data_IF_545390478845
#
_entry.id   IF_545390478845
#
_cell.length_a   1.000
_cell.length_b   1.000
_cell.length_c   1.000
_cell.angle_alpha   90.00
_cell.angle_beta   90.00
_cell.angle_gamma   90.00
#
_symmetry.space_group_name_H-M   'P 1'
#
loop_
_entity.id
_entity.type
_entity.pdbx_description
1 polymer ?
#
# COMPACT_ATOMS: atom_id res chain seq x y z
N UNK A 1 -73.96 -29.33 24.91
CA UNK A 1 -74.90 -28.38 24.11
C UNK A 1 -75.05 -27.14 25.02
N UNK A 2 -74.29 -25.93 24.28
CA UNK A 2 -74.79 -24.74 25.15
C UNK A 2 -75.67 -24.18 23.70
N UNK A 3 -76.93 -23.42 24.78
CA UNK A 3 -76.32 -22.10 24.03
C UNK A 3 -76.67 -21.03 25.43
N UNK A 4 -76.03 -20.01 26.07
CA UNK A 4 -75.99 -18.74 25.30
C UNK A 4 -76.94 -16.96 25.69
N UNK A 5 -76.56 -16.28 26.16
CA UNK A 5 -77.21 -15.15 26.09
C UNK A 5 -78.42 -14.70 26.99
N UNK A 6 -78.60 -13.74 28.34
CA UNK A 6 -78.03 -12.31 27.96
C UNK A 6 -78.74 -11.83 29.45
N UNK A 7 -77.40 -10.82 29.99
CA UNK A 7 -77.74 -9.42 30.47
C UNK A 7 -79.13 -8.85 31.80
N UNK A 8 -78.42 -8.54 32.29
CA UNK A 8 -78.85 -7.30 32.97
C UNK A 8 -78.40 -6.36 34.75
N UNK A 9 -77.34 -5.79 35.24
CA UNK A 9 -77.86 -4.25 35.92
C UNK A 9 -78.53 -4.55 36.75
N UNK A 10 -78.09 -3.39 38.14
CA UNK A 10 -77.21 -2.75 38.55
C UNK A 10 -78.07 -2.37 39.94
N UNK A 11 -76.74 -1.49 40.59
CA UNK A 11 -76.20 -0.77 40.70
C UNK A 11 -75.39 -0.99 42.47
N UNK A 12 -73.98 -0.50 42.61
CA UNK A 12 -73.80 0.59 43.95
C UNK A 12 -72.53 1.39 43.62
N UNK A 13 -72.81 2.71 44.04
CA UNK A 13 -71.78 4.09 44.01
C UNK A 13 -71.42 4.00 45.09
N UNK A 14 -69.72 4.21 45.65
CA UNK A 14 -69.01 5.10 45.93
C UNK A 14 -68.14 5.75 46.10
N UNK A 15 -68.02 6.47 45.91
CA UNK A 15 -66.46 8.01 46.41
C UNK A 15 -65.57 7.88 45.46
N UNK A 16 -65.23 8.99 44.83
CA UNK A 16 -64.44 9.57 44.14
C UNK A 16 -63.44 10.24 45.08
N UNK A 17 -62.12 9.62 44.78
CA UNK A 17 -60.83 10.50 45.37
C UNK A 17 -60.06 11.19 44.20
N UNK A 18 -60.07 11.98 44.25
CA UNK A 18 -59.23 13.03 43.18
C UNK A 18 -57.73 12.57 43.58
N UNK A 19 -57.00 12.28 42.64
CA UNK A 19 -55.68 11.97 42.92
C UNK A 19 -55.06 13.18 42.87
N UNK A 20 -54.97 14.20 44.04
CA UNK A 20 -53.37 15.08 43.53
C UNK A 20 -52.72 14.81 42.84
N UNK A 21 -52.28 16.03 42.14
CA UNK A 21 -51.06 15.33 40.86
C UNK A 21 -49.60 15.25 41.94
N UNK A 22 -48.52 14.31 41.89
CA UNK A 22 -47.50 14.09 42.75
C UNK A 22 -46.60 15.19 41.96
N UNK A 23 -46.29 16.10 42.82
CA UNK A 23 -45.91 17.47 42.83
C UNK A 23 -43.95 16.34 42.58
N UNK A 24 -43.49 17.22 41.40
CA UNK A 24 -42.00 17.00 41.14
C UNK A 24 -40.90 16.32 41.58
N UNK A 25 -41.17 15.11 40.45
CA UNK A 25 -39.87 14.46 40.68
C UNK A 25 -38.78 14.60 40.42
N UNK A 26 -37.87 14.87 41.16
CA UNK A 26 -36.75 15.55 41.21
C UNK A 26 -36.09 15.58 40.22
N UNK A 27 -34.92 16.23 39.12
CA UNK A 27 -34.63 16.01 38.26
C UNK A 27 -33.49 15.37 38.45
N UNK A 28 -32.72 14.78 39.64
CA UNK A 28 -31.88 13.02 40.07
C UNK A 28 -32.50 12.33 40.27
N UNK A 29 -34.02 11.83 40.42
CA UNK A 29 -34.43 11.00 40.35
C UNK A 29 -35.15 10.47 38.55
N UNK A 30 -35.40 11.14 37.91
CA UNK A 30 -35.75 11.39 36.72
C UNK A 30 -34.43 10.94 35.92
N UNK A 31 -33.01 11.35 36.24
CA UNK A 31 -31.77 10.81 35.99
C UNK A 31 -31.26 9.70 36.40
N UNK A 32 -31.73 9.08 37.32
CA UNK A 32 -31.16 8.10 38.29
C UNK A 32 -32.26 7.06 37.33
N UNK A 33 -33.27 7.14 37.33
CA UNK A 33 -34.75 6.09 36.29
C UNK A 33 -34.20 6.27 34.94
N UNK A 34 -33.81 7.33 34.44
CA UNK A 34 -33.25 7.28 33.04
C UNK A 34 -31.67 7.05 32.89
N UNK A 35 -30.94 6.75 33.71
CA UNK A 35 -29.82 6.46 33.26
C UNK A 35 -29.85 5.30 32.29
N UNK A 36 -29.70 5.76 30.79
CA UNK A 36 -29.47 5.24 29.85
C UNK A 36 -27.73 5.25 29.92
N UNK A 37 -27.41 3.99 30.52
CA UNK A 37 -26.60 3.43 30.42
C UNK A 37 -26.04 3.32 29.29
N UNK A 38 -25.55 4.10 28.34
CA UNK A 38 -25.15 3.96 27.60
C UNK A 38 -24.14 2.64 27.71
N UNK A 39 -24.62 1.41 27.59
CA UNK A 39 -23.93 0.38 27.13
C UNK A 39 -23.20 1.01 25.34
N UNK A 40 -22.12 1.13 25.45
CA UNK A 40 -21.22 1.22 23.98
C UNK A 40 -20.68 -0.27 24.27
N UNK A 41 -21.86 -0.79 23.31
CA UNK A 41 -21.05 -2.17 23.45
C UNK A 41 -19.85 -2.58 23.29
N UNK A 42 -18.82 -3.11 23.91
CA UNK A 42 -17.15 -2.95 23.25
C UNK A 42 -17.29 -3.85 21.55
N UNK A 43 -16.43 -3.14 20.80
CA UNK A 43 -16.70 -3.30 19.10
C UNK A 43 -16.97 -4.51 19.23
N UNK A 44 -17.16 -5.40 18.22
CA UNK A 44 -17.28 -7.28 17.72
C UNK A 44 -15.74 -7.52 17.52
N UNK A 45 -14.87 -8.10 18.23
CA UNK A 45 -13.53 -7.86 18.17
C UNK A 45 -13.54 -8.53 16.69
N UNK A 46 -14.34 -9.25 16.19
CA UNK A 46 -13.98 -9.91 14.40
C UNK A 46 -14.66 -8.96 13.33
N UNK A 47 -15.29 -7.76 13.76
CA UNK A 47 -15.29 -6.74 12.95
C UNK A 47 -14.26 -5.43 13.19
N UNK A 48 -13.47 -5.15 14.84
CA UNK A 48 -12.70 -4.56 14.49
C UNK A 48 -11.13 -5.45 13.76
N UNK A 49 -11.21 -6.83 13.95
CA UNK A 49 -10.01 -7.33 13.28
C UNK A 49 -9.94 -6.78 11.85
N UNK A 50 -11.07 -7.37 10.89
CA UNK A 50 -11.48 -7.17 9.68
C UNK A 50 -11.20 -5.02 9.48
N UNK A 51 -11.80 -4.60 9.89
CA UNK A 51 -11.81 -2.92 9.72
C UNK A 51 -10.13 -2.76 9.77
N UNK A 52 -9.03 -3.41 10.56
CA UNK A 52 -7.90 -3.70 10.67
C UNK A 52 -7.09 -3.33 9.50
N UNK A 53 -7.60 -5.08 9.17
CA UNK A 53 -6.94 -5.99 8.00
C UNK A 53 -7.47 -5.00 6.73
N UNK A 54 -9.09 -4.75 6.72
CA UNK A 54 -9.09 -3.30 5.37
C UNK A 54 -7.87 -2.44 5.29
N UNK A 55 -8.12 -1.30 6.52
CA UNK A 55 -7.25 -0.43 6.90
C UNK A 55 -5.55 -0.78 6.10
N UNK A 56 -4.87 -1.88 7.02
CA UNK A 56 -3.49 -2.65 6.37
C UNK A 56 -3.26 -2.68 4.86
N UNK A 57 -4.61 -3.63 4.21
CA UNK A 57 -4.71 -3.55 2.62
C UNK A 57 -4.64 -2.45 2.02
N UNK A 58 -5.64 -1.63 2.36
CA UNK A 58 -5.15 0.08 1.59
C UNK A 58 -3.73 0.58 1.59
N UNK A 59 -3.49 0.91 2.68
CA UNK A 59 -1.91 1.08 3.29
C UNK A 59 -0.70 0.63 2.08
N UNK A 60 -0.82 -0.60 1.90
CA UNK A 60 -0.30 -2.04 0.87
C UNK A 60 -0.66 -1.45 -0.03
N UNK A 61 -1.48 -0.96 -0.26
CA UNK A 61 -1.79 -0.68 -1.81
C UNK A 61 -1.35 0.94 -1.87
N UNK A 62 -1.32 1.83 -1.63
CA UNK A 62 -0.76 3.27 -1.71
C UNK A 62 0.76 2.59 -1.54
N UNK A 63 1.66 2.18 -0.43
CA UNK A 63 2.50 2.54 -0.93
C UNK A 63 3.35 1.57 -1.89
N UNK A 64 2.61 0.79 -2.28
CA UNK A 64 2.72 -0.30 -3.38
C UNK A 64 3.02 0.87 -4.75
N UNK A 65 2.05 1.77 -4.87
CA UNK A 65 1.55 2.56 -5.54
C UNK A 65 3.32 3.34 -5.70
N UNK A 66 3.57 4.44 -4.41
CA UNK A 66 4.02 5.19 -4.13
C UNK A 66 5.58 4.25 -4.64
N UNK A 67 6.08 3.26 -4.37
CA UNK A 67 7.00 2.63 -4.19
C UNK A 67 7.43 1.97 -6.01
N UNK A 68 6.13 1.68 -6.83
CA UNK A 68 6.25 1.91 -7.89
C UNK A 68 6.41 2.27 -9.20
N UNK A 69 5.89 3.99 -8.79
CA UNK A 69 5.54 5.01 -9.64
C UNK A 69 6.87 5.50 -9.22
N UNK A 70 7.65 5.90 -7.99
CA UNK A 70 8.61 6.59 -7.59
C UNK A 70 9.79 6.08 -8.01
N UNK A 71 9.91 4.73 -7.54
CA UNK A 71 11.26 3.87 -8.41
C UNK A 71 11.44 3.66 -9.69
N UNK A 72 10.20 3.39 -10.63
CA UNK A 72 10.35 3.30 -11.98
C UNK A 72 9.59 4.50 -12.74
N UNK A 73 9.43 5.26 -12.28
CA UNK A 73 9.19 6.63 -12.95
C UNK A 73 8.37 7.01 -14.15
N UNK A 74 7.52 5.89 -13.89
CA UNK A 74 6.56 5.32 -14.79
C UNK A 74 5.44 6.55 -15.16
N UNK A 75 5.30 7.69 -14.66
CA UNK A 75 4.56 8.97 -14.52
C UNK A 75 4.73 10.35 -15.86
N UNK A 76 6.37 9.72 -15.74
CA UNK A 76 6.76 10.92 -16.75
C UNK A 76 7.44 10.57 -17.97
N UNK A 77 7.56 9.97 -18.46
CA UNK A 77 7.92 9.19 -19.71
C UNK A 77 7.31 8.34 -21.10
N UNK A 78 7.08 9.55 -22.19
CA UNK A 78 5.81 8.78 -22.98
C UNK A 78 6.68 7.41 -23.49
N UNK A 79 6.69 6.21 -22.67
CA UNK A 79 7.00 5.20 -22.68
C UNK A 79 8.01 4.52 -23.18
N UNK A 80 8.97 5.57 -22.60
CA UNK A 80 10.79 5.03 -22.48
C UNK A 80 10.42 4.68 -20.85
N UNK A 81 11.39 3.74 -21.03
CA UNK A 81 12.02 2.68 -19.41
C UNK A 81 12.56 3.81 -18.78
N UNK A 82 12.88 3.44 -17.83
CA UNK A 82 13.40 4.08 -16.15
C UNK A 82 14.88 3.88 -16.71
N UNK A 83 15.49 2.83 -17.24
CA UNK A 83 16.67 2.33 -17.38
C UNK A 83 17.25 3.21 -18.23
N UNK A 84 16.29 3.62 -19.95
CA UNK A 84 16.76 4.10 -20.80
C UNK A 84 17.19 5.85 -20.30
N UNK A 85 16.04 5.89 -19.69
CA UNK A 85 16.09 8.01 -19.12
C UNK A 85 17.38 7.61 -18.52
N UNK A 86 17.57 7.16 -17.24
CA UNK A 86 18.97 7.50 -16.51
C UNK A 86 20.31 7.39 -17.25
N UNK A 87 20.01 6.02 -18.52
CA UNK A 87 20.72 6.01 -19.51
C UNK A 87 21.06 7.16 -20.64
N UNK A 88 20.06 7.91 -20.69
CA UNK A 88 20.33 9.00 -21.83
C UNK A 88 20.68 10.40 -20.34
N UNK A 89 20.52 10.09 -19.57
CA UNK A 89 21.06 11.03 -19.14
C UNK A 89 22.89 11.25 -18.51
N UNK A 90 22.94 9.80 -17.84
CA UNK A 90 24.38 9.56 -17.81
C UNK A 90 25.21 9.97 -18.99
N UNK A 91 24.82 9.75 -20.59
CA UNK A 91 25.80 9.85 -21.62
C UNK A 91 25.19 11.68 -21.37
N UNK A 92 23.99 12.35 -21.25
CA UNK A 92 23.79 13.76 -21.31
C UNK A 92 24.77 14.25 -20.41
N UNK A 93 25.70 14.12 -19.24
CA UNK A 93 26.55 14.33 -18.27
C UNK A 93 27.80 14.46 -18.85
N UNK A 94 27.59 13.69 -19.88
CA UNK A 94 28.95 13.25 -20.30
C UNK A 94 29.96 12.13 -19.67
N UNK A 95 29.06 11.32 -19.44
CA UNK A 95 29.95 10.08 -19.04
C UNK A 95 29.89 8.84 -19.86
N UNK A 96 31.13 8.24 -20.21
CA UNK A 96 31.40 7.39 -21.34
C UNK A 96 30.98 5.55 -20.10
N UNK A 97 29.76 5.50 -21.04
CA UNK A 97 29.31 3.87 -21.36
C UNK A 97 30.53 3.15 -21.15
N UNK A 98 30.98 2.24 -20.34
CA UNK A 98 31.75 1.21 -20.99
C UNK A 98 30.76 0.27 -21.18
N UNK A 99 30.60 0.18 -22.21
CA UNK A 99 29.48 -1.33 -23.09
C UNK A 99 29.17 -1.79 -21.79
N UNK A 100 30.11 -2.70 -20.99
CA UNK A 100 29.82 -3.70 -20.53
C UNK A 100 29.50 -3.81 -18.85
N UNK A 101 29.34 -2.14 -18.50
CA UNK A 101 29.09 -1.67 -17.12
C UNK A 101 28.03 -1.41 -16.72
N UNK A 102 27.26 -1.36 -17.28
CA UNK A 102 25.69 -0.45 -16.64
C UNK A 102 25.23 -1.28 -14.92
N UNK A 103 25.58 -0.78 -14.10
CA UNK A 103 24.88 -0.80 -12.91
C UNK A 103 23.37 -0.88 -12.66
N UNK A 104 22.68 -0.61 -13.39
CA UNK A 104 21.07 -0.78 -13.85
C UNK A 104 20.97 -1.86 -15.27
N UNK A 105 21.88 -2.07 -15.78
CA UNK A 105 21.16 -2.92 -17.06
C UNK A 105 20.86 -3.76 -16.45
N UNK A 106 22.26 -4.48 -15.31
CA UNK A 106 22.08 -5.67 -14.65
C UNK A 106 21.08 -5.96 -14.04
N UNK A 107 20.50 -5.17 -13.36
CA UNK A 107 18.90 -5.35 -12.35
C UNK A 107 18.01 -5.09 -13.35
N UNK A 108 17.92 -5.27 -14.97
CA UNK A 108 16.91 -5.19 -15.64
C UNK A 108 17.22 -5.92 -16.77
N UNK A 109 18.26 -6.89 -16.79
CA UNK A 109 18.48 -7.72 -18.15
C UNK A 109 18.09 -9.16 -17.89
N UNK A 110 17.71 -9.01 -16.13
CA UNK A 110 17.39 -10.26 -15.74
C UNK A 110 15.76 -10.89 -15.72
N UNK A 111 15.06 -10.00 -16.44
CA UNK A 111 13.90 -9.79 -16.51
C UNK A 111 13.22 -10.95 -17.08
N UNK A 112 13.84 -11.74 -17.54
CA UNK A 112 13.67 -12.81 -18.42
C UNK A 112 13.35 -14.10 -18.15
N UNK A 113 14.69 -13.89 -16.58
CA UNK A 113 15.03 -15.20 -15.74
C UNK A 113 14.36 -15.36 -14.68
N UNK A 114 13.40 -14.38 -14.38
CA UNK A 114 13.07 -14.48 -12.74
C UNK A 114 11.72 -14.69 -12.71
N UNK A 115 11.38 -14.79 -13.49
CA UNK A 115 9.84 -15.70 -14.16
C UNK A 115 9.43 -16.44 -12.65
N UNK A 116 8.44 -15.82 -12.35
CA UNK A 116 7.46 -15.97 -10.95
C UNK A 116 8.49 -15.60 -9.74
N UNK A 117 7.46 -14.80 -9.32
CA UNK A 117 7.40 -14.13 -7.84
C UNK A 117 8.59 -13.28 -7.12
N UNK A 118 9.24 -12.37 -8.61
CA UNK A 118 10.91 -11.88 -8.37
C UNK A 118 9.80 -10.45 -8.02
N UNK A 119 9.79 -9.46 -6.89
CA UNK A 119 10.09 -8.32 -6.53
C UNK A 119 8.77 -7.62 -6.47
N UNK A 120 8.49 -6.17 -6.18
CA UNK A 120 7.33 -5.86 -6.08
C UNK A 120 5.79 -5.96 -6.55
N UNK A 121 6.66 -6.44 -7.85
CA UNK A 121 5.51 -6.33 -9.52
C UNK A 121 4.36 -7.66 -8.98
N UNK A 122 5.14 -8.58 -8.51
CA UNK A 122 4.11 -9.93 -8.28
C UNK A 122 3.44 -9.70 -6.76
N UNK A 123 4.07 -8.88 -6.42
CA UNK A 123 3.07 -8.74 -4.58
C UNK A 123 1.70 -9.23 -4.89
N UNK A 124 1.10 -10.55 -4.37
CA UNK A 124 -0.03 -11.18 -4.04
C UNK A 124 -0.39 -11.08 -2.53
N UNK A 125 -1.94 -10.10 -2.27
CA UNK A 125 -2.54 -10.77 -1.17
C UNK A 125 -3.60 -11.69 -1.42
N UNK A 126 -3.34 -12.47 -0.13
CA UNK A 126 -4.62 -13.75 0.17
C UNK A 126 -5.92 -13.28 0.78
N UNK A 127 -6.68 -13.50 0.49
CA UNK A 127 -7.58 -13.74 1.79
C UNK A 127 -7.23 -14.43 3.07
N UNK A 128 -7.43 -13.51 4.14
CA UNK A 128 -7.55 -13.81 5.55
C UNK A 128 -6.11 -13.78 6.03
N UNK A 129 -4.88 -13.66 5.60
CA UNK A 129 -3.81 -13.43 5.88
C UNK A 129 -3.71 -12.77 7.25
N UNK A 130 -3.22 -12.47 8.09
CA UNK A 130 -2.61 -12.23 9.67
C UNK A 130 -2.67 -10.50 9.76
N UNK A 131 -3.06 -10.04 10.44
CA UNK A 131 -2.79 -8.61 11.13
C UNK A 131 -1.23 -8.78 10.74
N UNK A 132 -0.59 -9.82 11.54
CA UNK A 132 0.81 -9.46 11.39
C UNK A 132 1.62 -9.80 10.47
N UNK A 133 1.09 -10.59 9.26
CA UNK A 133 1.32 -10.47 7.94
C UNK A 133 1.65 -9.17 7.22
N UNK A 134 -0.02 -8.36 7.45
CA UNK A 134 -0.36 -7.35 6.30
C UNK A 134 1.08 -6.26 6.70
N UNK A 135 1.00 -6.44 8.17
CA UNK A 135 2.00 -5.22 8.68
C UNK A 135 3.32 -5.26 8.43
N UNK A 136 3.56 -6.56 8.66
CA UNK A 136 5.18 -6.78 7.87
C UNK A 136 4.87 -6.77 6.35
N UNK A 137 4.53 -6.77 5.82
CA UNK A 137 4.38 -5.86 4.34
C UNK A 137 4.12 -4.20 4.66
N UNK A 138 3.84 -3.58 5.30
CA UNK A 138 3.59 -2.52 5.66
C UNK A 138 4.84 -2.11 5.58
N UNK A 139 5.69 -2.16 6.77
CA UNK A 139 7.05 -2.36 7.20
C UNK A 139 8.02 -2.62 5.79
N UNK A 140 7.98 -3.69 5.33
CA UNK A 140 8.50 -3.70 3.94
C UNK A 140 8.37 -3.20 3.02
N UNK A 141 7.07 -2.73 2.84
CA UNK A 141 7.09 -1.00 1.32
C UNK A 141 7.28 0.03 1.86
N UNK A 142 7.12 0.68 2.97
CA UNK A 142 7.65 1.76 4.06
C UNK A 142 9.16 1.68 3.64
N UNK A 143 9.94 0.76 4.05
CA UNK A 143 11.20 0.82 3.99
C UNK A 143 11.44 0.88 2.56
N UNK A 144 11.24 0.34 1.73
CA UNK A 144 11.43 0.18 0.25
C UNK A 144 10.84 1.78 -0.16
N UNK A 145 10.08 2.33 0.15
CA UNK A 145 9.79 3.95 -0.71
C UNK A 145 10.69 4.49 -0.14
N UNK A 146 11.43 4.20 1.19
CA UNK A 146 12.75 5.11 0.88
C UNK A 146 14.17 5.37 0.26
N UNK A 147 13.95 4.57 -0.73
CA UNK A 147 14.97 4.65 -1.71
C UNK A 147 14.75 5.11 -3.15
N UNK A 148 12.94 5.60 -3.01
CA UNK A 148 11.93 6.52 -3.96
C UNK A 148 13.44 7.98 -3.71
N UNK A 149 13.48 8.61 -3.01
CA UNK A 149 14.73 9.48 -2.55
C UNK A 149 15.90 9.43 -2.87
N UNK A 150 16.43 8.22 -3.20
CA UNK A 150 17.54 7.42 -3.57
C UNK A 150 18.06 7.69 -5.21
N UNK A 151 16.92 7.46 -5.81
CA UNK A 151 16.50 7.27 -7.10
C UNK A 151 16.32 8.66 -7.71
N UNK A 152 15.29 9.55 -6.72
CA UNK A 152 15.38 10.82 -7.34
C UNK A 152 16.63 11.97 -6.97
N UNK A 153 17.77 11.76 -6.33
CA UNK A 153 19.04 11.59 -6.04
C UNK A 153 19.70 11.57 -7.28
N UNK A 154 19.57 10.37 -7.93
CA UNK A 154 20.21 10.28 -8.93
C UNK A 154 19.73 10.85 -10.32
N UNK A 155 19.07 10.63 -10.50
CA UNK A 155 18.49 12.08 -11.71
C UNK A 155 18.76 13.03 -11.46
N UNK A 156 18.74 14.15 -10.21
CA UNK A 156 18.64 15.28 -10.05
C UNK A 156 20.70 15.30 -10.14
N UNK A 157 20.95 14.70 -9.80
CA UNK A 157 22.63 14.56 -9.57
C UNK A 157 23.16 14.31 -11.46
N UNK A 158 22.62 13.56 -12.19
CA UNK A 158 22.67 13.58 -13.48
C UNK A 158 22.23 14.75 -14.35
N UNK A 159 20.98 15.35 -14.29
CA UNK A 159 20.50 16.09 -14.75
C UNK A 159 21.09 17.37 -14.85
N UNK A 160 21.77 17.84 -13.21
CA UNK A 160 22.36 18.90 -12.64
C UNK A 160 23.61 18.90 -13.59
N UNK A 161 24.37 17.78 -14.21
CA UNK A 161 25.53 18.05 -15.01
C UNK A 161 25.51 17.79 -16.24
N UNK A 162 24.09 17.79 -16.74
CA UNK A 162 23.62 17.72 -18.35
C UNK A 162 24.25 18.68 -19.01
N UNK A 163 25.21 18.55 -19.99
CA UNK A 163 25.66 19.01 -21.26
C UNK A 163 25.65 20.06 -22.18
N UNK A 164 25.19 20.93 -22.45
CA UNK A 164 25.56 22.09 -23.72
C UNK A 164 26.06 21.12 -24.68
N UNK A 165 25.87 20.44 -25.84
CA UNK A 165 26.87 20.04 -26.96
C UNK A 165 27.24 21.54 -28.02
N UNK A 166 28.06 21.45 -27.79
CA UNK A 166 28.53 22.53 -28.78
C UNK A 166 29.10 22.43 -30.25
N UNK A 167 28.96 22.97 -31.11
CA UNK A 167 30.09 22.66 -32.49
C UNK A 167 31.36 23.53 -32.70
N UNK A 168 32.19 22.19 -32.71
CA UNK A 168 33.38 22.37 -32.92
C UNK A 168 33.82 22.22 -34.51
N UNK A 169 34.38 23.83 -34.88
CA UNK A 169 34.50 23.56 -36.39
C UNK A 169 35.47 23.17 -36.89
N UNK A 170 36.04 22.17 -36.58
CA UNK A 170 37.15 21.33 -36.85
C UNK A 170 37.09 19.70 -36.35
N UNK A 171 35.69 19.26 -35.77
CA UNK A 171 35.57 17.84 -35.49
C UNK A 171 34.06 17.65 -35.24
N UNK A 172 33.31 18.44 -35.38
CA UNK A 172 32.40 18.28 -35.08
C UNK A 172 31.34 18.85 -33.96
N UNK A 173 30.06 17.98 -33.16
CA UNK A 173 29.87 18.13 -31.99
C UNK A 173 30.59 17.71 -30.65
N UNK A 174 31.10 17.95 -30.01
CA UNK A 174 31.86 17.62 -28.89
C UNK A 174 31.04 18.13 -27.34
N UNK A 175 31.24 16.90 -26.69
CA UNK A 175 31.10 17.97 -25.47
C UNK A 175 31.46 18.15 -24.33
N UNK A 176 31.97 18.89 -23.66
CA UNK A 176 32.28 19.58 -22.19
C UNK A 176 33.10 18.57 -21.84
N UNK A 177 34.27 17.85 -21.31
CA UNK A 177 35.01 17.36 -20.40
C UNK A 177 34.18 16.56 -19.26
N UNK A 178 34.00 15.85 -18.69
CA UNK A 178 33.92 15.52 -17.14
C UNK A 178 33.89 16.21 -16.17
N UNK A 179 32.71 16.62 -15.21
CA UNK A 179 33.59 17.31 -14.10
C UNK A 179 34.32 16.01 -13.22
N UNK A 180 35.14 16.36 -12.59
CA UNK A 180 36.25 15.51 -12.20
C UNK A 180 35.60 14.41 -11.32
N UNK A 181 34.84 15.29 -10.15
CA UNK A 181 34.10 14.30 -9.25
C UNK A 181 32.91 13.72 -10.06
N UNK A 182 31.81 13.86 -10.59
CA UNK A 182 31.05 13.31 -11.13
C UNK A 182 31.07 12.00 -10.70
N UNK A 183 32.11 11.11 -11.49
CA UNK A 183 32.26 9.74 -12.04
C UNK A 183 32.02 9.52 -10.76
N UNK A 184 32.78 9.53 -9.90
CA UNK A 184 33.24 9.15 -8.28
C UNK A 184 32.01 9.36 -7.07
N UNK A 185 31.07 11.10 -7.63
CA UNK A 185 29.85 10.76 -6.92
C UNK A 185 28.68 9.90 -7.62
N UNK A 186 28.54 9.67 -9.10
CA UNK A 186 27.52 8.73 -9.63
C UNK A 186 28.03 7.04 -9.36
N UNK A 187 29.26 6.83 -9.36
CA UNK A 187 29.80 5.34 -8.62
C UNK A 187 29.13 4.57 -7.51
N UNK A 188 29.36 5.90 -6.81
CA UNK A 188 28.99 5.65 -5.19
C UNK A 188 27.39 5.82 -4.94
N UNK A 189 26.91 6.35 -5.72
CA UNK A 189 25.23 6.57 -5.48
C UNK A 189 24.61 5.62 -6.17
N UNK A 190 25.07 4.82 -7.73
CA UNK A 190 24.66 3.95 -8.21
C UNK A 190 24.73 2.67 -7.51
N UNK A 191 25.89 2.26 -7.76
CA UNK A 191 26.17 1.24 -6.31
C UNK A 191 25.28 0.98 -5.09
N UNK A 192 25.11 1.78 -4.10
CA UNK A 192 24.12 1.88 -2.92
C UNK A 192 22.81 1.61 -3.75
N UNK A 193 22.59 2.71 -4.32
CA UNK A 193 21.05 2.21 -5.05
C UNK A 193 20.98 0.59 -5.74
N UNK A 194 22.01 0.20 -6.37
CA UNK A 194 21.91 -1.09 -6.98
C UNK A 194 21.80 -2.03 -5.85
N UNK A 195 22.97 -2.05 -4.87
CA UNK A 195 22.80 -3.22 -3.86
C UNK A 195 21.05 -2.94 -2.79
N UNK A 196 20.81 -2.13 -2.83
CA UNK A 196 19.71 -1.57 -1.74
C UNK A 196 18.55 -2.39 -2.63
N UNK A 197 18.34 -1.73 -4.26
CA UNK A 197 17.30 -1.93 -4.84
C UNK A 197 16.87 -4.12 -4.89
N UNK A 198 18.18 -4.77 -5.07
CA UNK A 198 18.62 -6.03 -5.28
C UNK A 198 17.81 -6.64 -3.81
N UNK A 199 18.59 -5.95 -2.63
CA UNK A 199 17.81 -6.56 -1.47
C UNK A 199 16.45 -6.27 -1.50
N UNK A 200 16.11 -5.06 -1.65
CA UNK A 200 14.27 -5.20 -1.51
C UNK A 200 13.39 -6.62 -2.22
N UNK A 201 14.11 -6.27 -3.82
CA UNK A 201 13.77 -7.49 -4.47
C UNK A 201 13.87 -8.70 -4.09
N UNK A 202 14.85 -9.42 -3.41
CA UNK A 202 15.11 -10.28 -2.22
C UNK A 202 14.13 -10.68 -1.52
N UNK A 203 13.81 -9.56 -0.48
CA UNK A 203 12.86 -9.75 0.33
C UNK A 203 11.21 -9.36 0.33
N UNK A 204 11.13 -9.14 -1.16
CA UNK A 204 9.49 -8.76 -1.59
C UNK A 204 9.55 -10.68 -1.81
N UNK A 205 10.47 -10.94 -2.71
CA UNK A 205 10.47 -12.32 -3.00
C UNK A 205 10.12 -13.30 -1.92
N UNK A 206 10.98 -13.18 -0.53
CA UNK A 206 10.49 -13.85 0.40
C UNK A 206 9.21 -13.56 1.02
N UNK A 207 9.18 -12.45 1.28
CA UNK A 207 7.66 -11.99 1.42
C UNK A 207 6.15 -12.60 0.79
N UNK A 208 6.27 -12.78 -0.33
CA UNK A 208 5.64 -13.25 -1.00
C UNK A 208 5.50 -15.21 -0.81
N UNK A 209 6.37 -15.30 -0.52
CA UNK A 209 6.81 -16.78 -0.10
C UNK A 209 5.63 -17.16 1.48
N UNK A 210 6.23 -16.10 2.27
CA UNK A 210 5.62 -16.03 3.65
C UNK A 210 3.97 -15.96 3.27
N UNK A 211 3.50 -14.65 2.49
CA UNK A 211 2.04 -14.73 2.74
C UNK A 211 1.40 -15.98 1.93
N UNK A 212 1.90 -16.53 0.70
CA UNK A 212 1.68 -17.77 0.25
C UNK A 212 1.37 -18.95 1.27
N UNK A 213 2.59 -19.05 2.21
CA UNK A 213 3.14 -20.36 3.23
C UNK A 213 1.80 -20.08 4.42
N UNK A 214 1.69 -18.36 4.52
CA UNK A 214 0.62 -18.50 5.75
C UNK A 214 -0.73 -18.85 5.06
N UNK A 215 -1.33 -18.72 3.66
CA UNK A 215 -2.44 -18.49 3.05
C UNK A 215 -2.64 -20.10 2.88
N UNK A 216 -1.91 -21.08 2.45
CA UNK A 216 -1.99 -22.68 2.18
C UNK A 216 -2.25 -23.31 4.02
N UNK A 217 -1.27 -22.59 4.56
CA UNK A 217 -1.67 -23.19 6.36
C UNK A 217 -2.80 -22.88 6.91
N UNK A 218 -3.64 -21.48 6.98
CA UNK A 218 -5.08 -20.80 7.31
C UNK A 218 -6.09 -21.76 6.15
N UNK A 219 -6.14 -22.25 5.30
CA UNK A 219 -6.80 -22.90 4.64
C UNK A 219 -6.56 -24.85 4.49
N UNK A 220 -5.61 -25.10 4.94
CA UNK A 220 -5.25 -26.83 4.86
C UNK A 220 -6.54 -27.33 4.72
N UNK A 221 -7.52 -27.42 5.12
CA UNK A 221 -8.81 -28.15 5.13
C UNK A 221 -9.67 -27.92 3.56
N UNK A 222 -9.32 -26.58 3.11
CA UNK A 222 -10.09 -26.34 1.68
C UNK A 222 -9.55 -25.50 0.51
N UNK A 223 -8.07 -26.33 0.39
CA UNK A 223 -7.29 -25.29 -0.48
C UNK A 223 -8.19 -24.90 -1.92
N UNK A 224 -9.07 -24.56 -2.63
CA UNK A 224 -9.40 -24.33 -3.45
C UNK A 224 -9.97 -23.29 -3.27
N UNK A 225 -10.26 -22.61 -2.16
CA UNK A 225 -10.97 -21.35 -1.51
C UNK A 225 -9.53 -20.28 -1.06
N UNK A 226 -8.17 -21.16 -0.75
CA UNK A 226 -7.28 -20.67 -0.27
C UNK A 226 -6.26 -19.87 -1.28
N UNK A 227 -6.64 -20.44 -2.68
CA UNK A 227 -5.68 -19.73 -3.42
C UNK A 227 -6.17 -18.29 -4.27
N UNK A 228 -7.55 -18.02 -3.73
CA UNK A 228 -7.96 -16.66 -4.35
C UNK A 228 -7.38 -15.30 -3.98
N UNK A 229 -5.93 -15.16 -4.57
CA UNK A 229 -5.48 -13.93 -3.98
C UNK A 229 -5.53 -13.10 -5.05
N UNK A 230 -5.35 -11.72 -4.94
CA UNK A 230 -4.96 -10.62 -5.55
C UNK A 230 -3.81 -10.05 -5.74
N UNK A 231 -3.44 -9.73 -6.79
CA UNK A 231 -2.14 -9.04 -7.27
C UNK A 231 -2.28 -7.53 -6.69
N UNK A 232 -1.36 -7.08 -6.07
CA UNK A 232 -1.34 -5.81 -5.22
C UNK A 232 -1.74 -4.57 -6.50
N UNK A 233 -0.85 -4.74 -7.82
CA UNK A 233 -0.93 -4.07 -9.24
C UNK A 233 -2.39 -3.90 -9.66
N UNK A 234 -3.30 -4.57 -9.46
CA UNK A 234 -4.76 -4.84 -10.19
C UNK A 234 -5.49 -3.61 -8.80
N UNK A 235 -5.33 -3.98 -7.71
CA UNK A 235 -6.11 -2.88 -7.02
C UNK A 235 -5.39 -1.66 -7.07
N UNK A 236 -3.96 -1.16 -6.98
CA UNK A 236 -3.62 0.09 -7.75
C UNK A 236 -4.03 0.72 -8.85
N UNK A 237 -4.02 0.23 -9.96
CA UNK A 237 -4.03 0.45 -11.60
C UNK A 237 -5.47 -0.20 -11.65
N UNK A 238 -6.58 -0.15 -11.34
CA UNK A 238 -7.79 -1.09 -11.33
C UNK A 238 -8.30 -1.08 -12.94
N UNK A 239 -7.83 -0.10 -13.63
CA UNK A 239 -8.47 0.35 -15.23
C UNK A 239 -7.25 0.15 -16.42
N UNK A 240 -6.25 -0.53 -15.60
CA UNK A 240 -5.37 -1.09 -16.97
C UNK A 240 -4.07 -0.37 -17.08
N UNK A 241 -5.07 1.32 -16.79
CA UNK A 241 -3.76 2.50 -16.82
C UNK A 241 -2.39 2.51 -16.05
N UNK A 242 -1.40 2.18 -16.82
CA UNK A 242 0.07 1.98 -16.19
C UNK A 242 0.58 3.31 -16.53
#
# INVERSE_FOLDING_TARGET
MSPDQSDASSPSSSSGGSPTPPTHISLREWVIANSFTIRVEAPDPAAQEERIKRQLRQEIVMLWKRVWLGIYRLEGLHGLTHSYCLRRLYIGAGLEIDLWESPMEQGTANTREYGWNSGVYYLKLYNNVSIATLGAVVDLMTEYGTQVAAVDRAYELLERHQRDAYVDAASGIRFRAPEPNLQVEWSRLSAALRDNLWQFQLRTGVMNQLIFDEAVRLHRQNPTRALRGWFVRERAFPNGRR
#
